data_IF_255014794477
#
_entry.id   IF_255014794477
#
_cell.length_a   1.000
_cell.length_b   1.000
_cell.length_c   1.000
_cell.angle_alpha   90.00
_cell.angle_beta   90.00
_cell.angle_gamma   90.00
#
_symmetry.space_group_name_H-M   'P 1'
#
loop_
_entity.id
_entity.type
_entity.pdbx_description
1 polymer ?
#
# COMPACT_ATOMS: atom_id res chain seq x y z
N UNK A 1 29.01 -3.73 21.13
CA UNK A 1 28.96 -2.48 19.70
C UNK A 1 28.54 -0.97 19.31
N UNK A 2 27.81 -0.90 20.26
CA UNK A 2 27.09 0.24 20.31
C UNK A 2 28.04 1.89 20.52
N UNK A 3 27.83 2.90 19.94
CA UNK A 3 28.37 3.83 19.68
C UNK A 3 30.10 3.15 18.90
N UNK A 4 30.40 2.57 18.05
CA UNK A 4 31.59 2.12 17.25
C UNK A 4 31.04 2.10 16.07
N UNK A 5 31.94 2.57 15.20
CA UNK A 5 31.52 2.51 13.45
C UNK A 5 31.70 1.38 12.92
N UNK A 6 30.91 0.66 12.46
CA UNK A 6 30.89 -0.55 12.15
C UNK A 6 30.80 -0.83 10.51
N UNK A 7 32.10 -1.08 9.83
CA UNK A 7 31.63 -1.58 8.45
C UNK A 7 30.66 -1.58 7.70
N UNK A 8 29.53 -1.47 6.66
CA UNK A 8 28.63 -2.56 6.01
C UNK A 8 29.63 -3.69 5.32
N UNK A 9 28.56 -4.57 5.70
CA UNK A 9 29.66 -6.04 5.24
C UNK A 9 29.67 -6.15 3.59
N UNK A 10 28.51 -4.95 2.85
CA UNK A 10 28.64 -4.66 1.73
C UNK A 10 29.08 -3.28 0.85
N UNK A 11 30.00 -2.91 1.77
CA UNK A 11 30.30 -2.09 1.40
C UNK A 11 31.42 -1.28 -0.23
N UNK A 12 32.34 -2.37 0.36
CA UNK A 12 33.53 -2.43 -0.79
C UNK A 12 32.44 -2.63 -2.02
N UNK A 13 32.15 -3.19 -2.36
CA UNK A 13 30.78 -3.89 -3.31
C UNK A 13 29.88 -2.18 -4.08
N UNK A 14 29.64 -1.41 -3.01
CA UNK A 14 28.82 -0.67 -3.31
C UNK A 14 29.75 0.71 -3.63
N UNK A 15 31.19 0.72 -2.97
CA UNK A 15 31.73 1.92 -3.22
C UNK A 15 32.81 1.75 -5.01
N UNK A 16 32.80 0.13 -5.21
CA UNK A 16 34.10 -0.05 -6.25
C UNK A 16 32.69 -0.74 -7.47
N UNK A 17 31.52 0.00 -7.71
CA UNK A 17 30.93 -0.87 -8.73
C UNK A 17 30.30 -2.02 -9.08
N UNK A 18 30.58 -3.00 -8.13
CA UNK A 18 30.38 -4.28 -7.87
C UNK A 18 28.47 -4.65 -8.35
N UNK A 19 28.37 -5.61 -9.45
CA UNK A 19 26.63 -5.86 -9.33
C UNK A 19 26.24 -6.23 -7.88
N UNK A 20 25.36 -5.78 -7.59
CA UNK A 20 24.32 -5.46 -6.48
C UNK A 20 23.16 -5.72 -6.30
N UNK A 21 22.69 -4.99 -7.43
CA UNK A 21 21.19 -4.76 -7.60
C UNK A 21 20.87 -5.92 -8.14
N UNK A 22 18.98 -5.60 -7.95
CA UNK A 22 18.43 -6.98 -8.87
C UNK A 22 18.30 -6.99 -10.12
N UNK A 23 18.76 -5.93 -11.32
CA UNK A 23 18.91 -6.19 -12.70
C UNK A 23 20.21 -6.69 -13.14
N UNK A 24 21.67 -6.35 -12.66
CA UNK A 24 23.03 -6.65 -12.47
C UNK A 24 22.70 -8.30 -12.29
N UNK A 25 21.82 -8.88 -11.40
CA UNK A 25 21.95 -9.94 -10.95
C UNK A 25 21.23 -10.95 -11.86
N UNK A 26 20.14 -10.53 -13.14
CA UNK A 26 19.51 -10.84 -14.42
C UNK A 26 19.98 -11.80 -15.20
N UNK A 27 19.63 -13.40 -15.02
CA UNK A 27 20.36 -13.60 -16.46
C UNK A 27 19.97 -13.18 -17.52
N UNK A 28 20.79 -13.07 -18.47
CA UNK A 28 20.78 -12.56 -20.08
C UNK A 28 20.09 -13.12 -20.75
N UNK A 29 19.52 -14.20 -20.90
CA UNK A 29 18.59 -15.06 -21.38
C UNK A 29 17.21 -14.84 -20.69
N UNK A 30 17.34 -14.09 -19.62
CA UNK A 30 15.58 -13.83 -19.38
C UNK A 30 14.77 -13.18 -20.78
N UNK A 31 13.19 -13.84 -20.70
CA UNK A 31 12.16 -13.07 -20.75
C UNK A 31 12.11 -11.75 -20.79
N UNK A 32 11.73 -11.09 -21.65
CA UNK A 32 11.05 -9.79 -21.06
C UNK A 32 9.93 -9.44 -20.79
N UNK A 33 9.33 -9.17 -19.62
CA UNK A 33 7.51 -9.15 -19.77
C UNK A 33 7.37 -7.84 -19.82
N UNK A 34 6.31 -7.77 -20.16
CA UNK A 34 5.57 -6.11 -20.15
C UNK A 34 4.35 -6.24 -19.89
N UNK A 35 3.61 -5.74 -19.56
CA UNK A 35 2.16 -5.46 -19.15
C UNK A 35 1.39 -4.38 -20.47
N UNK A 36 0.17 -4.92 -20.85
CA UNK A 36 -0.93 -3.74 -21.30
C UNK A 36 -2.25 -3.30 -20.42
N UNK A 37 -1.85 -1.80 -20.51
CA UNK A 37 -2.76 -1.57 -18.65
C UNK A 37 -4.13 -0.76 -19.26
N UNK A 38 -5.07 -0.87 -18.60
CA UNK A 38 -6.39 -0.37 -19.14
C UNK A 38 -6.28 1.29 -18.82
N UNK A 39 -6.78 1.87 -20.48
CA UNK A 39 -7.09 3.18 -20.09
C UNK A 39 -8.33 4.00 -19.37
N UNK A 40 -9.03 3.13 -18.82
CA UNK A 40 -10.08 3.17 -18.24
C UNK A 40 -10.46 2.67 -16.95
N UNK A 41 -10.89 4.08 -15.53
CA UNK A 41 -10.76 3.89 -14.87
C UNK A 41 -11.29 2.73 -14.15
N UNK A 42 -12.92 2.04 -14.37
CA UNK A 42 -13.62 1.12 -14.64
C UNK A 42 -14.15 0.58 -15.78
N UNK A 43 -13.98 -0.81 -15.87
CA UNK A 43 -14.57 -1.34 -17.21
C UNK A 43 -14.60 -2.70 -17.00
N UNK A 44 -15.18 -3.23 -18.11
CA UNK A 44 -14.93 -4.92 -18.17
C UNK A 44 -14.50 -5.18 -19.33
N UNK A 45 -13.43 -5.82 -19.65
CA UNK A 45 -13.16 -6.41 -21.03
C UNK A 45 -13.96 -7.41 -21.18
N UNK A 46 -14.28 -6.93 -22.96
CA UNK A 46 -15.52 -7.61 -23.61
C UNK A 46 -15.14 -8.82 -24.35
N UNK A 47 -14.14 -8.75 -25.00
CA UNK A 47 -13.05 -9.20 -25.93
C UNK A 47 -11.71 -8.98 -25.77
N UNK A 48 -10.52 -10.01 -26.26
CA UNK A 48 -9.05 -9.73 -26.18
C UNK A 48 -8.87 -10.30 -27.23
N UNK A 49 -8.41 -9.92 -28.86
CA UNK A 49 -7.80 -10.46 -29.70
C UNK A 49 -6.38 -10.87 -29.39
N UNK A 50 -5.44 -11.52 -29.02
CA UNK A 50 -4.20 -11.64 -29.24
C UNK A 50 -3.57 -12.39 -29.99
N UNK A 51 -3.74 -13.11 -31.19
CA UNK A 51 -3.82 -14.13 -31.88
C UNK A 51 -2.55 -13.24 -32.46
N UNK A 52 -2.60 -11.94 -32.99
CA UNK A 52 -1.50 -11.30 -33.63
C UNK A 52 -0.08 -10.87 -32.81
N UNK A 53 -0.60 -10.70 -31.84
CA UNK A 53 1.05 -10.18 -30.78
C UNK A 53 1.45 -11.82 -31.00
N UNK A 54 0.98 -12.73 -30.22
CA UNK A 54 1.60 -14.20 -30.17
C UNK A 54 2.37 -14.57 -31.20
N UNK A 55 1.54 -14.11 -32.73
CA UNK A 55 2.80 -14.55 -33.60
C UNK A 55 3.48 -13.65 -34.17
N UNK A 56 3.68 -12.73 -33.38
CA UNK A 56 5.25 -11.77 -33.68
C UNK A 56 6.30 -12.86 -32.93
N UNK A 57 7.45 -12.51 -34.05
CA UNK A 57 8.66 -13.46 -33.73
C UNK A 57 9.21 -13.25 -32.42
N UNK A 58 9.59 -13.76 -32.05
CA UNK A 58 10.49 -14.21 -30.40
C UNK A 58 9.62 -13.97 -28.95
N UNK A 59 7.90 -13.75 -28.99
CA UNK A 59 7.30 -13.73 -28.13
C UNK A 59 7.14 -15.15 -28.11
N UNK A 60 7.13 -15.32 -26.68
CA UNK A 60 7.11 -16.69 -25.53
C UNK A 60 5.61 -16.77 -25.33
N UNK A 61 4.83 -15.85 -24.53
CA UNK A 61 3.48 -15.74 -24.47
C UNK A 61 2.83 -14.75 -24.07
N UNK A 62 1.91 -14.26 -24.49
CA UNK A 62 0.60 -13.40 -24.05
C UNK A 62 -0.39 -14.54 -23.06
N UNK A 63 -0.64 -13.70 -21.85
CA UNK A 63 -1.80 -14.21 -20.82
C UNK A 63 -2.49 -13.26 -20.82
N UNK A 64 -3.72 -13.71 -20.52
CA UNK A 64 -5.04 -12.94 -20.43
C UNK A 64 -6.09 -12.85 -19.15
N UNK A 65 -6.89 -12.72 -18.71
CA UNK A 65 -7.57 -13.28 -17.72
C UNK A 65 -8.12 -14.39 -17.52
N UNK A 66 -8.28 -15.15 -18.28
CA UNK A 66 -8.53 -16.44 -18.92
C UNK A 66 -6.97 -17.86 -18.48
N UNK A 67 -6.20 -17.08 -18.41
CA UNK A 67 -4.93 -17.85 -17.82
C UNK A 67 -4.37 -17.45 -17.03
N UNK A 68 -4.94 -16.40 -16.03
CA UNK A 68 -4.70 -16.43 -14.30
C UNK A 68 -5.66 -17.19 -13.72
N UNK A 69 -4.70 -17.66 -12.68
CA UNK A 69 -5.47 -18.87 -11.45
C UNK A 69 -6.61 -18.46 -11.04
N UNK A 70 -7.35 -18.47 -10.54
CA UNK A 70 -9.12 -17.94 -10.07
C UNK A 70 -8.99 -17.48 -8.67
N UNK A 71 -7.40 -17.59 -8.23
CA UNK A 71 -7.17 -17.11 -6.94
C UNK A 71 -7.83 -15.57 -6.42
N UNK A 72 -7.50 -15.38 -5.07
CA UNK A 72 -7.51 -13.59 -4.73
C UNK A 72 -6.75 -13.68 -4.07
N UNK A 73 -6.17 -12.88 -4.25
CA UNK A 73 -5.09 -12.42 -3.02
C UNK A 73 -4.92 -11.31 -2.73
N UNK A 74 -3.98 -10.77 -1.62
CA UNK A 74 -3.93 -9.47 -1.05
C UNK A 74 -2.10 -9.07 -1.43
N UNK A 75 -1.73 -7.57 -2.19
CA UNK A 75 -0.38 -7.36 -2.38
C UNK A 75 0.25 -6.74 -0.99
N UNK A 76 -0.17 -6.46 0.01
CA UNK A 76 0.02 -6.42 1.44
C UNK A 76 1.38 -6.45 1.90
N UNK A 77 2.15 -6.81 2.24
CA UNK A 77 2.57 -7.55 3.13
C UNK A 77 3.15 -6.71 4.87
N UNK A 78 2.28 -7.30 5.78
CA UNK A 78 2.33 -6.49 6.98
C UNK A 78 2.50 -7.51 8.03
N UNK A 79 1.53 -8.85 7.88
CA UNK A 79 0.89 -9.99 8.86
C UNK A 79 0.77 -11.58 8.63
N UNK A 80 0.32 -12.15 9.14
CA UNK A 80 -0.48 -13.03 9.51
C UNK A 80 -1.21 -13.89 10.25
N UNK A 81 -2.80 -13.46 10.37
CA UNK A 81 -3.46 -13.48 8.89
C UNK A 81 -3.39 -11.84 8.18
N UNK A 82 -3.31 -11.41 6.74
CA UNK A 82 -2.95 -10.09 6.77
C UNK A 82 -4.42 -9.47 6.18
N UNK A 83 -4.26 -8.08 7.86
CA UNK A 83 -5.93 -7.43 7.86
C UNK A 83 -5.94 -7.30 6.30
N UNK A 84 -5.27 -7.12 5.21
CA UNK A 84 -6.35 -6.37 4.13
C UNK A 84 -7.34 -7.27 3.86
N UNK A 85 -8.12 -7.48 2.56
CA UNK A 85 -9.09 -7.69 1.87
C UNK A 85 -8.45 -8.64 0.85
N UNK A 86 -8.96 -9.70 0.55
CA UNK A 86 -7.80 -10.77 -0.59
C UNK A 86 -9.21 -10.77 -1.88
N UNK A 87 -8.68 -9.40 -2.55
CA UNK A 87 -9.74 -8.54 -3.29
C UNK A 87 -9.32 -8.39 -4.88
N UNK A 88 -7.91 -9.06 -4.89
CA UNK A 88 -7.18 -8.83 -5.99
C UNK A 88 -6.86 -10.34 -6.99
N UNK A 89 -7.01 -10.22 -8.28
CA UNK A 89 -6.47 -11.46 -9.01
C UNK A 89 -5.12 -10.52 -9.84
N UNK A 90 -4.30 -11.91 -10.70
CA UNK A 90 -3.49 -11.71 -11.16
C UNK A 90 -3.37 -10.51 -12.67
N UNK A 91 -4.24 -10.91 -13.16
CA UNK A 91 -4.96 -10.62 -14.10
C UNK A 91 -7.14 -10.55 -14.04
N UNK A 92 -7.68 -9.67 -14.23
CA UNK A 92 -8.74 -9.50 -13.64
C UNK A 92 -9.63 -9.21 -15.16
N UNK A 93 -10.51 -9.58 -15.07
CA UNK A 93 -11.67 -9.44 -16.31
C UNK A 93 -11.96 -7.79 -15.91
N UNK A 94 -12.61 -7.48 -14.57
CA UNK A 94 -13.61 -6.39 -14.27
C UNK A 94 -11.51 -5.61 -14.07
N UNK A 95 -11.61 -3.98 -14.57
CA UNK A 95 -10.50 -3.28 -14.29
C UNK A 95 -11.19 -2.18 -13.81
N UNK A 96 -10.20 -1.93 -12.88
CA UNK A 96 -10.69 -0.93 -11.49
C UNK A 96 -9.88 -0.01 -11.46
N UNK A 97 -8.97 0.18 -12.89
CA UNK A 97 -8.16 1.70 -12.08
C UNK A 97 -7.40 1.95 -13.69
N UNK A 98 -7.20 3.06 -13.83
CA UNK A 98 -6.30 3.48 -15.21
C UNK A 98 -5.13 3.14 -15.03
N UNK A 99 -4.06 2.19 -15.50
CA UNK A 99 -3.18 1.26 -15.05
C UNK A 99 -3.11 0.10 -14.76
N UNK A 100 -4.46 -0.45 -14.43
CA UNK A 100 -4.84 -1.71 -14.05
C UNK A 100 -4.56 -2.99 -15.28
N UNK A 101 -3.98 -4.46 -15.03
CA UNK A 101 -3.42 -5.16 -16.21
C UNK A 101 -4.40 -5.54 -16.52
N UNK A 102 -4.03 -5.65 -17.84
CA UNK A 102 -5.05 -6.37 -18.76
C UNK A 102 -4.62 -7.44 -19.44
N UNK A 103 -3.53 -7.92 -20.06
CA UNK A 103 -2.80 -8.91 -20.39
C UNK A 103 -1.02 -8.69 -19.94
N UNK A 104 -0.43 -9.51 -20.03
CA UNK A 104 0.99 -10.28 -19.81
C UNK A 104 1.62 -10.52 -21.00
N UNK A 105 2.92 -9.42 -21.74
CA UNK A 105 3.82 -9.80 -22.72
C UNK A 105 4.96 -10.38 -22.46
N UNK A 106 5.12 -11.69 -22.54
CA UNK A 106 6.92 -12.21 -22.66
C UNK A 106 7.27 -12.19 -23.99
N UNK A 107 8.73 -12.23 -24.33
CA UNK A 107 9.42 -12.18 -25.15
C UNK A 107 10.64 -12.05 -24.65
N UNK A 108 11.70 -12.58 -26.03
CA UNK A 108 12.96 -12.79 -25.82
C UNK A 108 13.64 -11.56 -26.27
N UNK A 109 12.95 -10.51 -26.89
CA UNK A 109 13.57 -8.86 -26.71
C UNK A 109 12.35 -7.78 -26.62
N UNK A 110 13.17 -6.45 -26.03
CA UNK A 110 11.90 -5.48 -25.61
C UNK A 110 11.33 -5.16 -26.94
N UNK A 111 11.93 -5.19 -28.27
CA UNK A 111 11.48 -4.53 -29.20
C UNK A 111 10.23 -5.73 -29.55
N UNK A 112 10.24 -6.59 -29.80
CA UNK A 112 9.46 -7.87 -29.72
C UNK A 112 8.17 -7.37 -29.11
N UNK A 113 8.54 -7.68 -27.78
CA UNK A 113 7.28 -7.27 -26.39
C UNK A 113 6.63 -6.34 -27.07
N UNK A 114 7.24 -5.25 -27.15
CA UNK A 114 6.79 -3.15 -27.28
C UNK A 114 5.53 -3.97 -28.80
N UNK A 115 6.15 -4.54 -30.06
CA UNK A 115 5.52 -4.81 -31.02
C UNK A 115 3.92 -5.49 -30.83
N UNK A 116 4.29 -6.46 -30.07
CA UNK A 116 3.57 -7.50 -29.43
C UNK A 116 2.26 -6.30 -28.80
N UNK A 117 2.52 -6.02 -27.76
CA UNK A 117 1.48 -5.19 -27.14
C UNK A 117 0.65 -4.18 -27.99
N UNK A 118 1.23 -3.85 -28.67
CA UNK A 118 0.49 -3.06 -29.83
C UNK A 118 -0.69 -3.79 -31.14
N UNK A 119 -0.31 -4.61 -30.62
CA UNK A 119 -1.05 -5.32 -31.65
C UNK A 119 -2.11 -6.29 -31.27
N UNK A 120 -2.56 -6.12 -29.91
CA UNK A 120 -3.84 -6.93 -28.46
C UNK A 120 -4.83 -5.91 -29.30
N UNK A 121 -5.54 -6.44 -29.34
CA UNK A 121 -7.31 -5.50 -29.81
C UNK A 121 -8.33 -6.29 -28.61
N UNK A 122 -8.23 -5.00 -27.77
CA UNK A 122 -9.60 -5.13 -26.44
C UNK A 122 -10.84 -4.50 -26.81
N UNK A 123 -11.82 -5.16 -26.63
CA UNK A 123 -12.69 -4.13 -26.45
C UNK A 123 -13.21 -4.11 -25.48
N UNK A 124 -13.72 -3.14 -24.66
CA UNK A 124 -14.23 -2.63 -23.33
C UNK A 124 -15.70 -1.92 -23.07
N UNK A 125 -16.31 -2.64 -21.67
CA UNK A 125 -17.38 -1.84 -21.79
C UNK A 125 -17.00 -1.12 -20.42
N UNK A 126 -16.90 0.02 -20.94
CA UNK A 126 -16.98 1.01 -19.89
C UNK A 126 -17.57 1.23 -19.18
N UNK A 127 -17.58 1.23 -17.57
CA UNK A 127 -18.40 1.43 -15.98
C UNK A 127 -18.25 3.00 -15.67
N UNK A 128 -19.49 3.29 -15.01
CA UNK A 128 -19.25 4.28 -14.38
C UNK A 128 -18.60 4.00 -12.87
N UNK A 129 -17.27 4.81 -12.68
CA UNK A 129 -16.28 5.09 -11.28
C UNK A 129 -16.88 5.75 -10.51
N UNK A 130 -15.72 5.25 -9.08
CA UNK A 130 -16.03 6.24 -8.21
C UNK A 130 -14.82 6.59 -8.11
N UNK A 131 -14.87 7.95 -8.36
CA UNK A 131 -13.72 8.74 -7.82
C UNK A 131 -13.73 10.01 -6.54
N UNK A 132 -14.42 9.99 -6.31
CA UNK A 132 -14.60 10.97 -4.80
C UNK A 132 -14.59 10.02 -3.97
N UNK A 133 -13.29 9.95 -3.10
CA UNK A 133 -13.37 9.17 -2.12
C UNK A 133 -14.80 9.45 -0.68
N UNK A 134 -14.68 11.09 -0.83
CA UNK A 134 -15.78 11.26 0.05
C UNK A 134 -17.19 10.75 0.02
N UNK A 135 -17.85 10.23 -0.97
CA UNK A 135 -18.47 9.52 -2.03
C UNK A 135 -18.72 8.17 -1.88
N UNK A 136 -17.77 7.26 -1.87
CA UNK A 136 -17.43 6.32 -2.19
C UNK A 136 -18.03 5.34 -0.93
N UNK A 137 -17.91 5.77 0.49
CA UNK A 137 -18.89 4.93 1.21
C UNK A 137 -20.39 4.70 0.90
N UNK A 138 -20.79 3.24 0.77
CA UNK A 138 -22.23 3.39 0.37
C UNK A 138 -22.93 3.87 -1.01
N UNK A 139 -22.03 4.00 -1.58
CA UNK A 139 -22.14 4.27 -3.32
C UNK A 139 -22.98 3.17 -3.70
N UNK A 140 -23.62 3.29 -4.65
CA UNK A 140 -24.71 2.21 -5.56
C UNK A 140 -23.65 1.92 -6.14
N UNK A 141 -22.77 2.28 -6.98
CA UNK A 141 -21.76 1.72 -7.53
C UNK A 141 -20.25 1.05 -6.88
N UNK A 142 -20.18 -0.85 -6.88
CA UNK A 142 -19.60 -1.45 -5.84
C UNK A 142 -17.76 -1.35 -6.87
N UNK A 143 -16.73 -0.93 -6.72
CA UNK A 143 -15.41 -1.40 -6.61
C UNK A 143 -15.39 -2.91 -7.00
N UNK A 144 -15.93 -3.54 -6.03
CA UNK A 144 -15.77 -4.99 -5.70
C UNK A 144 -17.06 -6.15 -5.52
N UNK A 145 -17.96 -5.91 -6.47
CA UNK A 145 -19.17 -6.43 -6.43
C UNK A 145 -19.55 -8.55 -6.25
N UNK A 146 -17.90 -8.64 -6.34
CA UNK A 146 -18.03 -9.94 -6.79
C UNK A 146 -18.21 -11.02 -5.18
N UNK A 147 -18.66 -11.64 -5.24
CA UNK A 147 -18.75 -12.66 -4.10
C UNK A 147 -17.73 -13.61 -3.46
N UNK A 148 -16.55 -13.70 -4.56
CA UNK A 148 -15.57 -14.43 -3.76
C UNK A 148 -14.48 -13.57 -3.61
N UNK A 149 -14.80 -12.12 -3.41
CA UNK A 149 -14.53 -11.31 -2.81
C UNK A 149 -13.97 -11.29 -0.93
N UNK A 150 -13.31 -11.79 0.09
CA UNK A 150 -13.31 -11.82 1.62
C UNK A 150 -12.15 -11.03 1.61
N UNK A 151 -12.37 -10.70 3.44
CA UNK A 151 -11.67 -10.21 4.23
C UNK A 151 -11.30 -11.72 5.44
N UNK A 152 -10.41 -11.56 5.86
CA UNK A 152 -9.68 -12.71 6.62
C UNK A 152 -9.71 -12.50 8.29
N UNK A 153 -9.69 -10.90 8.50
CA UNK A 153 -9.69 -10.33 9.84
C UNK A 153 -10.55 -9.64 9.51
N UNK A 154 -10.89 -9.46 11.01
CA UNK A 154 -12.41 -8.35 11.30
C UNK A 154 -11.85 -7.20 11.67
N UNK A 155 -12.06 -6.64 10.73
CA UNK A 155 -11.26 -5.16 10.33
C UNK A 155 -12.95 -3.85 10.14
N UNK A 156 -13.74 -4.68 9.93
CA UNK A 156 -14.77 -3.96 9.21
C UNK A 156 -14.97 -3.96 8.13
N UNK A 157 -14.33 -4.60 7.13
CA UNK A 157 -14.39 -4.32 5.86
C UNK A 157 -16.34 -5.05 5.36
N UNK A 158 -16.54 -4.23 4.50
CA UNK A 158 -17.66 -4.51 3.78
C UNK A 158 -17.70 -4.09 2.24
N UNK A 159 -17.54 -5.21 1.15
CA UNK A 159 -17.14 -4.66 0.32
C UNK A 159 -18.63 -4.10 -0.90
N UNK A 160 -19.67 -4.36 0.00
CA UNK A 160 -21.34 -4.19 -0.56
C UNK A 160 -21.26 -2.68 -0.26
N UNK A 161 -20.65 -2.01 0.95
CA UNK A 161 -20.39 -0.37 0.90
C UNK A 161 -19.39 0.16 0.63
N UNK A 162 -18.23 -0.63 -0.36
CA UNK A 162 -16.96 -0.05 -1.12
C UNK A 162 -16.40 0.33 0.55
N UNK A 163 -16.36 -0.58 1.50
CA UNK A 163 -15.40 -0.97 3.04
C UNK A 163 -14.40 -1.60 2.39
N UNK A 164 -13.34 -1.49 2.93
CA UNK A 164 -11.79 -1.54 3.17
C UNK A 164 -11.61 -2.23 4.39
N UNK A 165 -12.09 -0.89 4.85
CA UNK A 165 -11.73 -1.32 6.58
C UNK A 165 -12.56 -0.10 7.30
N UNK A 166 -13.14 -0.88 8.27
CA UNK A 166 -14.06 0.68 9.18
C UNK A 166 -13.80 0.29 11.06
N UNK A 167 -13.26 1.35 11.83
CA UNK A 167 -13.51 0.98 13.09
C UNK A 167 -13.28 2.15 14.05
N UNK A 168 -14.06 2.01 15.25
CA UNK A 168 -13.91 2.60 16.57
C UNK A 168 -13.56 2.41 17.54
N UNK A 169 -12.34 2.69 18.14
CA UNK A 169 -11.69 3.10 19.52
C UNK A 169 -12.22 4.07 20.61
N UNK A 170 -12.22 4.09 21.78
CA UNK A 170 -12.33 5.30 22.54
C UNK A 170 -12.09 4.83 23.93
N UNK A 171 -12.02 5.91 24.82
CA UNK A 171 -11.74 5.81 26.46
C UNK A 171 -12.11 7.08 27.00
N UNK A 172 -12.88 7.23 28.17
CA UNK A 172 -13.46 8.34 28.61
C UNK A 172 -14.54 8.47 27.91
N UNK A 173 -15.43 9.59 28.47
CA UNK A 173 -16.85 10.49 28.26
C UNK A 173 -15.92 11.60 26.98
N UNK A 174 -16.09 11.35 25.76
CA UNK A 174 -15.28 12.31 25.27
C UNK A 174 -16.40 13.85 25.18
N UNK A 175 -18.10 13.58 25.11
CA UNK A 175 -18.92 14.76 24.66
C UNK A 175 -19.09 15.43 26.17
N UNK A 176 -19.00 14.71 26.97
CA UNK A 176 -19.12 14.81 28.59
C UNK A 176 -18.24 16.19 29.04
N UNK A 177 -16.60 15.64 28.62
CA UNK A 177 -15.50 16.06 28.74
C UNK A 177 -15.48 17.34 28.21
N UNK A 178 -15.85 17.14 26.10
CA UNK A 178 -16.01 18.25 25.47
C UNK A 178 -17.27 19.28 26.29
N UNK A 179 -18.13 19.28 26.46
CA UNK A 179 -18.79 20.43 26.99
C UNK A 179 -17.97 21.11 28.01
N UNK A 180 -17.33 20.13 29.18
CA UNK A 180 -16.77 20.94 29.78
C UNK A 180 -15.08 21.78 29.95
N UNK A 181 -14.93 21.83 28.61
CA UNK A 181 -13.63 22.64 28.10
C UNK A 181 -14.13 24.00 27.79
N UNK A 182 -12.92 24.56 27.99
CA UNK A 182 -13.13 26.36 27.54
C UNK A 182 -12.99 26.40 26.69
N UNK A 183 -12.37 25.91 25.38
CA UNK A 183 -12.21 25.87 24.22
C UNK A 183 -12.37 24.52 23.36
N UNK A 184 -12.94 24.81 22.93
CA UNK A 184 -13.48 23.41 21.64
C UNK A 184 -13.49 24.06 20.28
N UNK A 185 -12.25 23.53 19.18
CA UNK A 185 -12.29 23.41 18.09
C UNK A 185 -12.79 22.04 17.16
N UNK A 186 -12.57 22.59 15.77
CA UNK A 186 -13.34 21.60 15.05
C UNK A 186 -12.56 21.97 13.46
N UNK A 187 -11.29 21.03 13.27
CA UNK A 187 -10.95 21.03 11.46
C UNK A 187 -11.04 19.68 11.17
N UNK A 188 -11.05 20.12 9.56
CA UNK A 188 -10.95 18.82 8.85
C UNK A 188 -9.74 19.16 7.80
N UNK A 189 -8.89 18.59 7.71
CA UNK A 189 -7.27 18.48 7.18
C UNK A 189 -7.55 17.07 6.50
N UNK A 190 -6.81 18.14 4.57
CA UNK A 190 -6.88 16.90 3.24
C UNK A 190 -5.37 16.59 3.16
N UNK A 191 -4.87 16.07 3.21
CA UNK A 191 -3.64 15.50 2.39
C UNK A 191 -3.61 14.34 1.29
N UNK A 192 -2.90 14.90 0.09
CA UNK A 192 -3.43 14.29 -0.84
C UNK A 192 -2.24 12.67 -0.79
N UNK A 193 -2.53 11.74 -1.91
CA UNK A 193 -1.58 10.70 -2.36
C UNK A 193 -0.16 11.66 -2.79
N UNK A 194 0.59 10.98 -2.70
CA UNK A 194 2.70 11.23 -2.91
C UNK A 194 2.70 9.87 -3.47
N UNK A 195 3.71 9.87 -4.61
CA UNK A 195 4.21 8.85 -4.45
C UNK A 195 5.63 8.82 -4.49
N UNK A 196 6.42 7.48 -3.28
CA UNK A 196 7.90 7.40 -2.88
C UNK A 196 8.82 7.92 -3.86
N UNK A 197 8.90 7.38 -5.34
CA UNK A 197 9.95 8.14 -5.98
C UNK A 197 11.15 8.03 -5.88
N UNK A 198 11.49 6.44 -5.29
CA UNK A 198 12.77 5.87 -4.93
C UNK A 198 13.71 5.79 -6.12
N UNK A 199 14.85 5.80 -6.59
CA UNK A 199 15.87 5.69 -7.85
C UNK A 199 15.37 5.01 -8.46
N UNK A 200 15.55 3.22 -7.81
CA UNK A 200 15.27 2.12 -8.40
C UNK A 200 14.14 1.58 -7.95
N UNK A 201 13.29 1.73 -9.96
CA UNK A 201 11.87 1.34 -10.00
C UNK A 201 11.93 -0.05 -9.72
N UNK A 202 10.53 -0.14 -9.26
CA UNK A 202 10.08 -1.80 -9.19
C UNK A 202 10.36 -2.97 -10.27
N UNK A 203 11.06 -3.67 -9.88
CA UNK A 203 11.76 -4.94 -10.50
C UNK A 203 12.52 -6.26 -10.46
N UNK A 204 12.10 -7.50 -10.74
CA UNK A 204 11.96 -8.67 -10.25
C UNK A 204 12.35 -9.50 -11.57
N UNK A 205 13.36 -10.47 -11.11
CA UNK A 205 13.42 -11.92 -12.24
C UNK A 205 13.00 -12.87 -11.53
N UNK A 206 12.72 -14.26 -12.47
CA UNK A 206 12.39 -15.35 -11.96
C UNK A 206 12.64 -16.75 -12.60
N UNK A 207 13.15 -17.47 -12.19
CA UNK A 207 13.15 -18.76 -12.82
C UNK A 207 12.99 -20.12 -11.89
N UNK A 208 12.95 -21.19 -12.61
CA UNK A 208 12.87 -22.47 -11.94
C UNK A 208 14.36 -22.95 -11.40
N UNK A 209 14.43 -23.36 -10.23
CA UNK A 209 15.34 -24.31 -9.89
C UNK A 209 15.73 -25.79 -10.27
N UNK A 210 16.71 -26.70 -10.49
CA UNK A 210 16.83 -28.13 -10.47
C UNK A 210 15.95 -28.65 -10.02
N UNK A 211 15.16 -28.09 -9.02
CA UNK A 211 14.00 -29.19 -8.35
C UNK A 211 12.50 -28.43 -8.75
N UNK A 212 12.38 -27.33 -9.96
CA UNK A 212 11.51 -27.17 -10.22
C UNK A 212 10.85 -26.16 -8.89
N UNK A 213 11.48 -25.49 -8.49
CA UNK A 213 10.69 -24.67 -7.10
C UNK A 213 11.17 -23.41 -7.51
N UNK A 214 10.08 -22.36 -7.80
CA UNK A 214 10.29 -20.78 -8.39
C UNK A 214 11.03 -20.06 -7.66
N UNK A 215 12.10 -19.43 -7.84
CA UNK A 215 13.05 -18.26 -7.46
C UNK A 215 12.39 -17.26 -7.91
N UNK A 216 12.70 -16.18 -6.85
CA UNK A 216 12.11 -15.32 -7.18
C UNK A 216 13.31 -13.72 -6.78
N UNK A 217 14.41 -12.84 -7.54
CA UNK A 217 15.29 -12.19 -7.04
C UNK A 217 14.33 -10.92 -7.15
N UNK A 218 14.07 -10.30 -6.39
CA UNK A 218 13.28 -8.80 -5.87
C UNK A 218 13.41 -7.83 -5.31
N UNK A 219 13.85 -6.70 -5.81
CA UNK A 219 14.05 -5.35 -5.11
C UNK A 219 12.92 -5.37 -4.67
N UNK A 220 12.64 -5.82 -3.31
CA UNK A 220 11.44 -5.63 -2.08
C UNK A 220 11.96 -5.62 -0.52
N UNK A 221 11.50 -5.12 0.10
CA UNK A 221 11.52 -4.78 1.35
C UNK A 221 11.05 -6.25 2.23
N UNK A 222 10.26 -7.24 1.97
CA UNK A 222 9.41 -7.92 2.45
C UNK A 222 9.70 -9.62 1.62
N UNK A 223 11.07 -9.68 1.59
CA UNK A 223 11.25 -10.84 0.87
C UNK A 223 9.91 -11.92 1.33
N UNK A 224 9.49 -12.33 2.54
CA UNK A 224 9.08 -13.47 3.48
C UNK A 224 7.28 -13.44 2.71
N UNK A 225 7.31 -12.10 2.75
CA UNK A 225 5.77 -12.20 2.82
C UNK A 225 5.47 -11.92 0.92
N UNK A 226 6.90 -12.01 -0.11
CA UNK A 226 6.51 -11.92 -1.55
C UNK A 226 6.47 -13.04 -1.64
N UNK A 227 6.98 -14.04 -0.73
CA UNK A 227 6.71 -15.46 -0.36
C UNK A 227 5.48 -16.12 -1.00
N UNK A 228 4.61 -15.69 0.24
CA UNK A 228 3.18 -15.69 0.83
C UNK A 228 2.31 -15.40 -0.37
N UNK A 229 2.77 -14.31 -0.73
CA UNK A 229 1.79 -13.75 -1.75
C UNK A 229 1.80 -14.18 -3.25
N UNK A 230 2.74 -14.38 -3.39
CA UNK A 230 2.71 -15.40 -4.98
C UNK A 230 2.66 -16.52 -4.78
N UNK A 231 2.86 -17.50 -3.61
CA UNK A 231 2.35 -18.65 -2.75
C UNK A 231 0.89 -18.96 -3.44
N UNK A 232 0.06 -17.63 -2.86
CA UNK A 232 -1.48 -17.62 -2.95
C UNK A 232 -1.62 -17.20 -4.01
N UNK A 233 -1.11 -16.06 -4.82
CA UNK A 233 -1.59 -15.59 -6.56
C UNK A 233 -1.28 -16.51 -7.50
N UNK A 234 -0.77 -17.62 -7.20
CA UNK A 234 -0.31 -18.75 -7.79
C UNK A 234 -1.10 -19.86 -7.49
N UNK A 235 -1.83 -19.95 -6.47
CA UNK A 235 -2.37 -20.99 -5.89
C UNK A 235 -1.62 -22.45 -5.83
N UNK A 236 -0.26 -21.92 -5.33
CA UNK A 236 0.71 -23.01 -5.14
C UNK A 236 1.44 -22.84 -3.77
N UNK A 237 1.53 -24.31 -2.98
CA UNK A 237 2.19 -24.24 -1.75
C UNK A 237 3.48 -23.11 -1.56
N UNK A 238 3.63 -22.35 -0.57
CA UNK A 238 4.63 -21.63 -0.15
C UNK A 238 6.12 -22.27 -0.22
N UNK A 239 6.85 -23.79 0.25
CA UNK A 239 7.57 -24.61 0.13
C UNK A 239 8.28 -24.09 -1.33
N UNK A 240 7.50 -24.36 -2.28
CA UNK A 240 7.76 -24.07 -3.88
C UNK A 240 8.08 -22.78 -4.31
N UNK A 241 8.04 -21.58 -3.36
CA UNK A 241 8.70 -20.69 -3.95
C UNK A 241 9.80 -20.24 -2.87
N UNK A 242 10.59 -19.77 -3.02
CA UNK A 242 11.72 -19.15 -2.34
C UNK A 242 12.32 -17.43 -2.99
N UNK A 243 12.23 -16.50 -2.27
CA UNK A 243 12.51 -15.09 -2.84
C UNK A 243 13.83 -14.50 -2.05
N UNK A 244 14.75 -13.87 -3.04
CA UNK A 244 15.99 -13.06 -2.62
C UNK A 244 15.91 -11.67 -3.38
N UNK A 245 16.29 -11.00 -1.94
CA UNK A 245 16.36 -10.28 -1.63
C UNK A 245 17.54 -9.25 -2.07
N UNK A 246 18.09 -8.90 -3.27
CA UNK A 246 19.57 -8.30 -3.36
C UNK A 246 19.55 -6.93 -2.59
N UNK A 247 20.97 -5.73 -3.17
CA UNK A 247 20.32 -4.44 -2.21
C UNK A 247 19.55 -4.10 -3.40
N UNK A 248 18.50 -2.73 -2.59
CA UNK A 248 17.90 -2.46 -3.31
C UNK A 248 17.98 -0.93 -3.28
N UNK A 249 17.74 -0.28 -4.15
CA UNK A 249 17.64 1.57 -4.55
C UNK A 249 17.32 2.32 -4.32
N UNK A 250 16.21 2.24 -2.77
CA UNK A 250 14.81 3.13 -2.47
C UNK A 250 14.02 2.04 -2.16
N UNK A 251 13.28 2.38 -1.20
CA UNK A 251 12.03 1.94 -0.96
C UNK A 251 11.10 2.57 -0.17
N UNK A 252 11.10 3.42 0.46
CA UNK A 252 10.39 4.26 1.43
C UNK A 252 9.07 3.66 1.85
N UNK A 253 8.72 2.49 1.85
CA UNK A 253 7.66 1.89 2.05
C UNK A 253 6.77 1.54 1.08
N UNK A 254 7.49 1.98 -0.22
CA UNK A 254 6.75 1.36 -2.19
C UNK A 254 7.12 -0.05 -1.57
N UNK A 255 8.20 -0.58 -1.91
CA UNK A 255 8.10 -2.23 -1.99
C UNK A 255 8.10 -2.92 -0.88
N UNK A 256 7.31 -2.58 0.21
CA UNK A 256 6.33 -3.50 1.07
C UNK A 256 4.85 -4.06 0.23
N UNK A 257 5.02 -3.87 -0.89
CA UNK A 257 3.69 -4.25 -1.98
C UNK A 257 4.28 -5.00 -3.10
N UNK A 258 3.87 -6.40 -3.36
CA UNK A 258 4.24 -7.37 -4.30
C UNK A 258 3.77 -6.56 -5.60
N UNK A 259 4.32 -5.63 -5.59
CA UNK A 259 3.92 -5.41 -7.69
C UNK A 259 4.53 -5.67 -8.71
N UNK A 260 5.67 -5.76 -9.07
CA UNK A 260 6.59 -6.34 -9.68
C UNK A 260 6.62 -7.87 -10.27
N UNK A 261 6.50 -8.64 -8.84
CA UNK A 261 6.98 -10.25 -8.86
C UNK A 261 6.10 -10.97 -9.63
N UNK A 262 5.21 -10.85 -9.36
CA UNK A 262 4.23 -11.41 -9.87
C UNK A 262 3.75 -12.17 -11.47
N UNK A 263 3.89 -11.28 -11.99
CA UNK A 263 4.25 -10.84 -13.70
C UNK A 263 5.43 -11.47 -14.06
N UNK A 264 6.62 -11.78 -14.16
CA UNK A 264 7.42 -12.59 -14.57
C UNK A 264 7.23 -13.97 -13.44
N UNK A 265 6.84 -14.10 -12.47
CA UNK A 265 6.54 -15.32 -11.93
C UNK A 265 5.76 -16.23 -12.62
N UNK A 266 4.49 -15.74 -13.15
CA UNK A 266 3.47 -16.53 -13.80
C UNK A 266 3.86 -16.76 -15.13
N UNK A 267 4.51 -15.94 -15.46
CA UNK A 267 5.57 -16.09 -17.48
C UNK A 267 5.90 -17.52 -17.10
N UNK A 268 7.35 -17.50 -15.93
CA UNK A 268 8.49 -18.62 -15.22
C UNK A 268 7.53 -19.82 -15.24
N UNK A 269 6.48 -20.04 -14.53
CA UNK A 269 5.69 -21.08 -14.24
C UNK A 269 5.22 -21.87 -15.79
N UNK A 270 4.60 -20.57 -16.71
CA UNK A 270 4.15 -20.85 -17.94
C UNK A 270 4.97 -21.85 -18.92
N UNK A 271 6.11 -20.79 -18.83
CA UNK A 271 7.24 -21.68 -20.25
C UNK A 271 8.21 -21.76 -19.55
N UNK A 272 8.64 -21.98 -18.12
CA UNK A 272 9.62 -22.76 -18.02
C UNK A 272 10.90 -22.00 -17.74
N UNK A 273 10.61 -21.14 -18.57
CA UNK A 273 12.08 -20.40 -18.61
C UNK A 273 12.45 -18.53 -17.96
N UNK A 274 13.36 -18.34 -17.71
CA UNK A 274 13.53 -17.44 -16.41
C UNK A 274 12.90 -15.84 -17.38
N UNK A 275 12.59 -15.34 -16.30
CA UNK A 275 11.71 -13.89 -17.15
C UNK A 275 12.26 -12.81 -16.23
N UNK A 276 11.99 -11.40 -16.75
CA UNK A 276 12.36 -10.29 -15.85
C UNK A 276 10.88 -9.22 -16.34
N UNK A 277 10.82 -8.70 -14.79
CA UNK A 277 9.96 -7.29 -15.38
C UNK A 277 10.96 -5.74 -14.68
N UNK A 278 11.06 -4.65 -15.44
CA UNK A 278 11.65 -4.04 -14.68
C UNK A 278 10.64 -2.52 -14.93
N UNK A 279 9.72 -2.35 -14.04
CA UNK A 279 9.12 -1.06 -14.09
C UNK A 279 9.56 0.27 -15.09
N UNK A 280 9.27 1.02 -15.92
CA UNK A 280 9.63 2.45 -15.83
C UNK A 280 9.40 3.36 -14.88
N UNK A 281 9.92 4.56 -14.80
CA UNK A 281 9.23 5.46 -14.02
C UNK A 281 7.72 5.94 -14.21
N UNK A 282 7.21 5.82 -15.39
CA UNK A 282 6.14 5.74 -15.86
C UNK A 282 5.22 4.80 -14.91
N UNK A 283 5.49 3.46 -15.67
CA UNK A 283 4.56 2.70 -14.79
C UNK A 283 4.62 2.58 -13.34
N UNK A 284 5.71 3.17 -12.51
CA UNK A 284 6.10 2.99 -11.01
C UNK A 284 5.30 4.87 -10.65
N UNK A 285 4.90 5.13 -11.29
CA UNK A 285 3.74 6.64 -10.93
C UNK A 285 2.34 6.20 -10.87
N UNK A 286 2.41 5.36 -12.68
CA UNK A 286 0.77 5.30 -12.21
C UNK A 286 0.22 3.43 -12.03
N UNK A 287 1.18 2.40 -11.43
CA UNK A 287 0.60 1.47 -11.32
C UNK A 287 1.17 1.06 -9.83
N UNK A 288 2.27 1.57 -9.32
CA UNK A 288 2.31 1.41 -7.61
C UNK A 288 1.93 2.05 -6.65
N UNK A 289 1.75 2.03 -5.72
CA UNK A 289 1.08 1.93 -4.36
C UNK A 289 1.85 3.38 -3.59
N UNK A 290 1.19 4.15 -3.87
CA UNK A 290 1.02 5.71 -3.26
C UNK A 290 0.92 5.59 -1.87
N UNK A 291 1.21 7.11 -1.59
CA UNK A 291 0.29 6.47 -0.24
C UNK A 291 -0.93 7.11 0.00
N UNK A 292 -1.87 6.86 1.29
CA UNK A 292 -3.03 7.12 1.18
C UNK A 292 -3.56 8.37 1.27
N UNK A 293 -4.40 9.07 0.40
CA UNK A 293 -4.83 10.34 0.69
C UNK A 293 -6.35 10.22 1.37
N UNK A 294 -5.86 11.23 2.81
CA UNK A 294 -6.89 11.01 3.84
C UNK A 294 -7.60 12.70 3.62
N UNK A 295 -8.89 12.57 4.72
CA UNK A 295 -9.22 13.70 5.38
C UNK A 295 -9.25 13.31 6.55
N UNK A 296 -8.70 13.88 7.64
CA UNK A 296 -8.36 13.87 8.97
C UNK A 296 -9.52 15.04 9.81
N UNK A 297 -10.33 14.94 10.36
CA UNK A 297 -11.19 15.79 11.20
C UNK A 297 -11.08 15.69 12.92
N UNK A 298 -10.43 16.66 13.48
CA UNK A 298 -10.24 16.55 14.80
C UNK A 298 -10.78 17.42 15.85
N UNK A 299 -11.48 17.28 16.44
CA UNK A 299 -12.44 17.60 17.67
C UNK A 299 -11.76 17.84 18.37
N UNK A 300 -10.98 18.88 19.07
CA UNK A 300 -10.30 19.13 20.31
C UNK A 300 -10.68 19.89 21.01
N UNK A 301 -10.63 19.66 22.18
CA UNK A 301 -11.31 20.06 23.93
C UNK A 301 -9.73 20.60 24.64
N UNK A 302 -9.83 21.91 25.34
CA UNK A 302 -8.62 22.34 25.62
C UNK A 302 -9.37 22.94 27.14
N UNK A 303 -8.53 22.88 27.81
CA UNK A 303 -8.68 24.50 29.45
C UNK A 303 -8.07 25.34 28.88
N UNK A 304 -8.09 26.58 29.58
CA UNK A 304 -8.20 27.82 29.57
C UNK A 304 -6.23 27.99 29.68
N UNK A 305 -5.93 27.20 30.42
CA UNK A 305 -4.38 27.00 30.69
C UNK A 305 -3.69 26.34 29.46
N UNK A 306 -4.91 25.52 28.50
CA UNK A 306 -3.78 25.02 27.15
C UNK A 306 -3.55 23.59 27.35
N UNK A 307 -4.37 23.14 28.51
CA UNK A 307 -4.36 21.66 28.92
C UNK A 307 -5.35 20.57 27.94
N UNK A 308 -4.92 20.14 26.86
CA UNK A 308 -5.60 18.95 26.14
C UNK A 308 -6.55 17.81 26.79
N UNK A 309 -7.43 18.17 26.72
CA UNK A 309 -8.69 17.33 27.44
C UNK A 309 -9.56 16.23 26.88
N UNK A 310 -10.02 16.08 25.62
CA UNK A 310 -10.34 14.95 24.69
C UNK A 310 -9.78 15.99 23.27
N UNK A 311 -9.62 14.55 22.67
CA UNK A 311 -9.57 14.18 21.07
C UNK A 311 -10.79 13.00 20.54
N UNK A 312 -11.57 14.19 19.56
CA UNK A 312 -12.15 12.72 18.82
C UNK A 312 -11.13 13.24 17.24
N UNK A 313 -11.30 12.52 17.05
CA UNK A 313 -10.69 12.31 15.23
C UNK A 313 -11.15 11.37 14.67
N UNK A 314 -11.77 11.69 13.14
CA UNK A 314 -12.06 11.31 12.38
C UNK A 314 -11.36 10.90 11.25
N UNK A 315 -10.79 9.65 10.85
CA UNK A 315 -9.90 9.63 9.65
C UNK A 315 -10.47 8.92 8.75
N UNK A 316 -10.86 9.52 6.99
CA UNK A 316 -11.67 9.25 5.75
C UNK A 316 -10.35 8.92 5.05
N UNK A 317 -9.96 7.50 4.75
CA UNK A 317 -8.94 7.23 3.51
C UNK A 317 -9.22 6.41 2.51
N UNK A 318 -8.73 6.56 1.58
CA UNK A 318 -8.99 6.25 0.15
C UNK A 318 -7.51 5.32 0.07
N UNK A 319 -8.58 4.14 -0.03
CA UNK A 319 -7.37 2.97 -0.53
C UNK A 319 -6.80 3.03 -1.84
N UNK A 320 -7.74 3.18 -3.05
CA UNK A 320 -7.94 3.02 -4.45
C UNK A 320 -8.37 1.74 -4.86
N UNK A 321 -8.09 1.29 -5.69
CA UNK A 321 -9.46 -0.20 -6.31
C UNK A 321 -8.85 -0.97 -5.93
N UNK A 322 -7.64 -1.11 -4.54
CA UNK A 322 -7.37 -2.70 -3.70
C UNK A 322 -7.16 -2.38 -2.28
N UNK A 323 -6.79 -3.13 -1.31
CA UNK A 323 -7.20 -2.81 0.08
C UNK A 323 -5.71 -2.57 0.32
N UNK A 324 -4.84 -3.22 0.12
CA UNK A 324 -3.38 -3.25 -0.21
C UNK A 324 -3.15 -3.17 2.02
N UNK A 325 -2.63 -1.56 2.11
CA UNK A 325 -1.94 -1.35 3.32
C UNK A 325 -3.28 -0.45 4.17
N UNK A 326 -4.50 -0.52 3.42
CA UNK A 326 -5.57 0.62 3.74
C UNK A 326 -6.01 0.52 5.73
N UNK A 327 -6.23 -0.89 6.18
CA UNK A 327 -6.78 -0.84 7.36
C UNK A 327 -5.22 -0.84 8.46
N UNK A 328 -4.03 -1.03 8.22
CA UNK A 328 -3.33 -0.73 9.23
C UNK A 328 -2.60 0.98 8.99
N UNK A 329 -2.82 1.28 8.29
CA UNK A 329 -2.06 2.85 7.31
C UNK A 329 -3.08 3.41 8.54
N UNK A 330 -4.46 3.36 8.10
CA UNK A 330 -6.06 4.44 9.22
C UNK A 330 -5.39 4.50 10.05
N UNK A 331 -5.36 2.80 10.76
CA UNK A 331 -5.09 3.01 12.43
C UNK A 331 -4.10 3.77 12.77
N UNK A 332 -2.73 3.44 12.52
CA UNK A 332 -1.59 4.93 12.51
C UNK A 332 -2.07 6.16 12.40
N UNK A 333 -2.94 6.70 11.94
CA UNK A 333 -2.76 7.90 11.42
C UNK A 333 -3.64 8.86 13.25
N UNK A 334 -4.42 7.66 14.02
CA UNK A 334 -4.88 7.54 15.22
C UNK A 334 -3.85 7.11 16.24
N UNK A 335 -3.41 5.83 16.14
CA UNK A 335 -2.78 5.59 17.34
C UNK A 335 -1.32 6.11 17.26
N UNK A 336 -0.73 6.60 16.49
CA UNK A 336 0.59 7.78 16.75
C UNK A 336 0.14 9.10 16.84
N UNK A 337 -0.69 9.89 16.66
CA UNK A 337 -1.09 10.94 16.99
C UNK A 337 -1.86 11.85 18.43
N UNK A 338 -2.73 10.27 18.92
CA UNK A 338 -3.59 10.76 19.77
C UNK A 338 -2.80 10.47 21.19
N UNK A 339 -1.85 9.59 21.08
CA UNK A 339 -1.23 9.21 22.70
C UNK A 339 -0.28 10.66 22.89
N UNK A 340 0.35 11.36 22.01
CA UNK A 340 1.08 12.36 22.11
C UNK A 340 0.88 12.97 23.62
N UNK A 341 -0.57 13.39 23.28
CA UNK A 341 -1.01 14.62 24.64
C UNK A 341 -2.02 14.01 25.28
N UNK A 342 -1.78 13.08 25.71
CA UNK A 342 -2.46 12.16 27.08
C UNK A 342 -3.86 13.19 27.32
N UNK A 343 -4.98 13.03 26.55
CA UNK A 343 -6.24 13.31 26.91
C UNK A 343 -7.00 12.99 27.93
N UNK A 344 -8.24 13.34 28.63
CA UNK A 344 -8.38 12.71 29.98
C UNK A 344 -9.54 11.56 29.23
N UNK A 345 -10.39 12.13 27.51
CA UNK A 345 -10.71 11.34 26.92
C UNK A 345 -10.55 11.42 25.59
N UNK A 346 -10.85 9.92 24.73
CA UNK A 346 -10.44 10.13 23.34
C UNK A 346 -11.56 9.04 22.40
N UNK A 347 -12.15 9.63 21.51
CA UNK A 347 -12.24 8.64 20.71
C UNK A 347 -11.74 8.94 19.21
N UNK A 348 -11.42 7.65 18.53
CA UNK A 348 -10.54 7.45 17.24
C UNK A 348 -11.52 6.55 16.44
N UNK A 349 -11.94 7.26 14.95
CA UNK A 349 -12.87 6.38 14.49
C UNK A 349 -12.75 6.49 12.98
N UNK A 350 -12.55 5.37 11.79
CA UNK A 350 -11.86 5.70 10.71
C UNK A 350 -12.87 4.75 9.60
N UNK A 351 -12.76 5.29 8.58
CA UNK A 351 -13.57 4.45 7.40
C UNK A 351 -12.28 4.58 6.41
N UNK A 352 -12.10 3.37 5.76
CA UNK A 352 -11.09 2.84 4.94
C UNK A 352 -12.31 2.68 3.20
N UNK A 353 -12.34 3.63 2.25
CA UNK A 353 -12.59 3.32 1.41
C UNK A 353 -12.37 2.99 0.25
N UNK A 354 -13.19 2.40 -1.00
CA UNK A 354 -12.67 1.67 -2.13
C UNK A 354 -12.78 2.61 -3.73
N UNK A 355 -12.32 3.16 -4.08
CA UNK A 355 -12.45 3.77 -4.87
C UNK A 355 -11.72 3.19 -6.38
N UNK A 356 -11.79 3.88 -7.50
CA UNK A 356 -11.68 3.59 -8.88
C UNK A 356 -10.02 4.13 -9.19
N UNK A 357 -9.39 4.47 -8.53
CA UNK A 357 -7.98 5.01 -8.40
C UNK A 357 -7.06 4.10 -8.24
N UNK A 358 -5.76 4.27 -8.70
CA UNK A 358 -4.58 3.03 -8.41
C UNK A 358 -4.67 2.86 -6.95
N UNK A 359 -3.90 1.95 -6.21
CA UNK A 359 -4.23 1.23 -4.96
C UNK A 359 -2.98 1.77 -4.15
N UNK A 360 -3.53 2.65 -2.76
CA UNK A 360 -2.80 3.09 -2.09
C UNK A 360 -1.67 1.64 -1.20
N UNK A 361 -1.14 2.49 -1.11
CA UNK A 361 0.12 1.76 -0.17
C UNK A 361 1.07 2.07 0.68
N UNK A 362 1.68 1.58 1.54
CA UNK A 362 3.03 2.06 2.59
C UNK A 362 3.97 3.01 1.71
N UNK A 363 3.93 3.92 2.70
CA UNK A 363 4.88 4.97 2.54
C UNK A 363 5.32 5.96 3.77
N UNK A 364 6.60 6.55 4.03
CA UNK A 364 7.21 6.57 4.86
C UNK A 364 6.59 7.67 5.95
N UNK A 365 6.36 6.78 7.11
CA UNK A 365 5.52 8.10 8.80
C UNK A 365 4.36 6.99 8.40
N UNK A 366 3.23 5.87 7.44
CA UNK A 366 2.90 5.20 7.61
C UNK A 366 1.54 5.48 8.16
N UNK A 367 0.71 6.52 7.36
CA UNK A 367 -0.66 6.66 7.92
C UNK A 367 -0.35 7.62 9.48
N UNK A 368 0.80 7.34 10.35
CA UNK A 368 1.33 8.93 11.19
C UNK A 368 1.60 10.30 10.70
N UNK A 369 2.20 10.52 9.81
CA UNK A 369 2.45 11.89 9.12
C UNK A 369 0.84 12.29 9.12
N UNK A 370 -0.08 11.60 8.24
CA UNK A 370 -1.13 12.63 8.35
C UNK A 370 -1.85 12.35 9.25
N UNK A 371 -1.98 11.75 10.16
CA UNK A 371 -2.75 12.26 11.46
C UNK A 371 -1.82 13.19 12.67
N UNK A 372 -0.42 13.34 12.57
CA UNK A 372 0.29 14.05 13.04
C UNK A 372 -0.27 15.16 12.45
N UNK A 373 0.63 15.39 11.23
CA UNK A 373 -0.69 16.39 10.61
C UNK A 373 -1.72 17.17 11.10
N UNK A 374 -2.92 16.54 11.31
CA UNK A 374 -3.73 17.14 11.78
C UNK A 374 -4.19 17.90 13.15
N UNK A 375 -3.76 16.45 13.46
CA UNK A 375 -3.34 16.85 15.10
C UNK A 375 -2.56 18.66 15.64
N UNK A 376 -1.05 18.53 15.17
CA UNK A 376 -0.32 19.23 14.90
C UNK A 376 -1.08 20.68 15.02
N UNK A 377 -1.53 20.65 13.79
CA UNK A 377 -2.30 21.94 13.44
C UNK A 377 -3.26 22.66 14.10
N UNK A 378 -4.27 21.58 14.27
CA UNK A 378 -5.14 21.61 15.36
C UNK A 378 -4.92 22.44 16.96
N UNK A 379 -3.46 21.89 17.18
CA UNK A 379 -3.64 22.33 18.64
C UNK A 379 -2.45 23.89 18.44
N UNK A 380 -1.67 24.07 17.00
CA UNK A 380 -1.37 25.49 16.56
C UNK A 380 -2.21 26.36 16.74
N UNK A 381 -3.60 26.08 15.90
CA UNK A 381 -5.29 26.79 16.28
C UNK A 381 -4.93 27.20 17.26
N UNK A 382 -5.28 26.24 18.17
CA UNK A 382 -5.85 26.02 19.29
C UNK A 382 -5.02 27.40 20.49
N UNK A 383 -3.77 26.92 20.56
CA UNK A 383 -2.60 27.61 20.76
C UNK A 383 -2.85 28.95 20.70
N UNK A 384 -3.04 29.65 19.23
CA UNK A 384 -3.44 30.84 19.17
C UNK A 384 -4.51 31.56 19.35
N UNK A 385 -5.38 30.89 19.32
CA UNK A 385 -7.09 31.31 20.29
C UNK A 385 -6.89 31.53 21.36
N UNK A 386 -5.99 30.45 22.06
CA UNK A 386 -6.38 30.97 24.16
C UNK A 386 -4.87 31.73 24.31
N UNK A 387 -3.88 32.46 23.11
CA UNK A 387 -2.62 33.38 23.17
C UNK A 387 -1.84 32.52 24.23
N UNK A 388 -1.77 31.53 23.65
CA UNK A 388 -0.52 30.67 24.69
C UNK A 388 0.08 30.14 23.41
N UNK A 389 1.94 30.59 23.63
CA UNK A 389 3.19 29.72 22.88
C UNK A 389 2.84 28.53 22.29
N UNK A 390 3.10 28.10 20.87
CA UNK A 390 2.94 26.58 20.52
C UNK A 390 3.91 25.55 21.13
N UNK A 391 5.36 25.88 22.25
CA UNK A 391 6.02 25.11 22.11
C UNK A 391 5.28 25.02 24.03
N UNK A 392 4.84 25.90 24.45
CA UNK A 392 4.73 26.03 25.96
C UNK A 392 3.04 24.78 25.88
N UNK A 393 2.65 25.57 25.36
CA UNK A 393 1.18 23.78 25.25
C UNK A 393 1.71 23.20 24.86
N UNK A 394 2.66 22.62 24.21
CA UNK A 394 3.26 21.67 24.30
C UNK A 394 4.10 21.07 24.90
N UNK A 395 4.43 21.36 25.93
CA UNK A 395 4.70 21.17 26.79
C UNK A 395 4.55 20.80 28.11
N UNK A 396 3.30 21.34 28.11
CA UNK A 396 1.96 21.32 29.15
C UNK A 396 1.70 19.60 28.71
N UNK A 397 1.58 19.26 27.54
CA UNK A 397 0.72 18.11 27.24
C UNK A 397 1.49 17.02 27.14
N UNK A 398 2.78 17.26 26.62
CA UNK A 398 3.73 15.81 26.35
C UNK A 398 3.56 14.65 26.85
N UNK A 399 3.65 13.77 26.70
CA UNK A 399 3.53 12.41 27.63
C UNK A 399 4.96 12.18 28.21
N UNK A 400 5.24 11.39 29.51
CA UNK A 400 5.94 11.78 30.07
C UNK A 400 6.65 9.77 30.52
N UNK A 401 7.79 10.00 30.64
CA UNK A 401 7.96 8.80 30.83
C UNK A 401 7.50 7.77 31.80
N UNK A 402 6.95 6.58 31.72
CA UNK A 402 5.84 5.80 32.31
C UNK A 402 4.77 5.76 32.50
N UNK A 403 4.14 7.19 31.75
CA UNK A 403 2.85 7.25 31.71
C UNK A 403 2.03 5.96 30.38
N UNK A 404 0.65 5.67 30.77
CA UNK A 404 0.29 4.43 29.86
C UNK A 404 -0.18 5.54 28.77
N UNK A 405 -0.50 4.86 27.77
CA UNK A 405 -1.40 5.37 26.41
C UNK A 405 -2.46 4.64 26.04
N UNK A 406 -3.46 5.10 26.46
CA UNK A 406 -4.45 4.22 26.36
C UNK A 406 -4.79 4.32 24.55
N UNK A 407 -4.87 5.44 23.93
CA UNK A 407 -4.67 5.55 22.42
C UNK A 407 -3.60 4.53 21.84
N UNK A 408 -3.13 3.81 22.58
CA UNK A 408 -1.65 3.31 22.02
C UNK A 408 -1.91 1.90 23.03
N UNK A 409 -2.87 1.13 22.15
CA UNK A 409 -3.23 -0.21 22.78
C UNK A 409 -2.89 -0.54 24.29
N UNK A 410 -2.82 0.48 25.39
CA UNK A 410 -2.68 0.36 26.53
C UNK A 410 -1.15 0.19 26.98
N UNK A 411 -0.50 0.45 26.38
CA UNK A 411 0.99 0.73 26.37
C UNK A 411 1.88 1.89 27.36
N UNK A 412 3.00 1.27 28.13
CA UNK A 412 3.37 1.98 28.80
C UNK A 412 4.92 2.61 27.90
N UNK A 413 4.89 4.31 28.22
CA UNK A 413 5.99 5.03 27.39
C UNK A 413 7.33 4.26 28.28
N UNK A 414 8.01 3.48 27.60
CA UNK A 414 9.80 3.24 27.83
C UNK A 414 10.67 4.17 27.25
N UNK A 415 11.40 4.68 28.43
CA UNK A 415 12.03 6.04 27.82
C UNK A 415 13.47 5.26 26.88
N UNK A 416 13.90 5.43 25.78
CA UNK A 416 14.82 5.30 25.03
C UNK A 416 16.01 6.44 25.22
N UNK A 417 16.86 5.54 25.75
CA UNK A 417 18.52 6.41 26.11
C UNK A 417 19.21 6.08 24.75
N UNK A 418 18.86 7.41 23.67
CA UNK A 418 19.74 8.08 22.95
C UNK A 418 21.30 8.03 23.35
N UNK A 419 22.17 7.45 23.83
CA UNK A 419 23.48 8.13 23.80
C UNK A 419 24.44 8.86 22.89
#
# INVERSE_FOLDING_TARGET
>A
NVNRAVMKKDAMALVTGAPVYTDDLAPKDCLVVKVLRSPHAHALVKTIDTKRASAVPGIACVLTWEDSPACRFTQAGQTYPEPSPYDRRIIDRRLRFVGDVVAIVAGDTEQAVDRALKLIKTEYEVLKPVLDFRKAKDNPVLVHPEEDWKSLCPVGADNKRNLCSSGSESDGDVEAVLKDCDLVIERTYHTKADNQTMMETFRAFTYLDAFGRLNVVASTQIPFHIRRILANALGIPKSAVRVVKPRIGGGFGAKQTGVAEIYPAIVTMKTGRPAKMIYTRYESMIAASPRHEMEVTVRMGLSKEGKVRAVDMYTLSNTGAYGEHGPTTVGLSGHKAIPIYTPEAFRFTYDVVYTNYQSSGAYRGYGATQGLFAVETALNEAAALLGIDPLEIRRKNFLRERQIMPAYYNERLESCHVS
#
